data_IF_808533451349
#
_entry.id   IF_808533451349
#
_cell.length_a   1.000
_cell.length_b   1.000
_cell.length_c   1.000
_cell.angle_alpha   90.00
_cell.angle_beta   90.00
_cell.angle_gamma   90.00
#
_symmetry.space_group_name_H-M   'P 1'
#
loop_
_entity.id
_entity.type
_entity.pdbx_description
1 polymer ?
#
# COMPACT_ATOMS: atom_id res chain seq x y z
N UNK A 1 11.66 5.11 -9.26
CA UNK A 1 12.44 5.69 -10.36
C UNK A 1 12.19 4.75 -11.45
N UNK A 2 11.84 3.39 -12.08
CA UNK A 2 11.81 2.46 -12.94
C UNK A 2 10.41 3.24 -13.43
N UNK A 3 9.56 3.66 -12.84
CA UNK A 3 7.87 3.86 -13.40
C UNK A 3 8.34 5.19 -14.04
N UNK A 4 8.57 6.41 -13.38
CA UNK A 4 9.06 7.96 -13.09
C UNK A 4 9.72 7.79 -14.75
N UNK A 5 10.75 7.02 -15.04
CA UNK A 5 11.52 6.85 -16.26
C UNK A 5 10.65 7.07 -17.54
N UNK A 6 9.83 5.92 -17.20
CA UNK A 6 8.75 5.18 -17.92
C UNK A 6 7.50 6.20 -18.20
N UNK A 7 7.03 6.80 -17.79
CA UNK A 7 6.44 8.09 -17.68
C UNK A 7 6.46 9.21 -18.58
N UNK A 8 7.82 9.68 -18.09
CA UNK A 8 8.53 10.93 -18.82
C UNK A 8 9.17 10.37 -20.38
N UNK A 9 9.07 8.79 -20.62
CA UNK A 9 9.16 8.67 -22.08
C UNK A 9 7.86 8.75 -22.82
N UNK A 10 7.01 8.61 -22.34
CA UNK A 10 5.64 8.45 -23.08
C UNK A 10 5.52 9.76 -23.23
N UNK A 11 5.65 10.89 -22.09
CA UNK A 11 5.33 12.30 -22.21
C UNK A 11 6.30 12.78 -23.74
N UNK A 12 7.24 11.89 -24.13
CA UNK A 12 8.33 11.83 -25.00
C UNK A 12 9.35 13.23 -24.44
N UNK A 13 9.74 13.05 -23.46
CA UNK A 13 10.75 13.77 -22.28
C UNK A 13 11.73 13.57 -22.52
N UNK A 14 13.31 14.54 -23.42
CA UNK A 14 14.10 14.02 -23.40
C UNK A 14 15.20 14.51 -23.05
N UNK A 15 16.66 14.10 -22.57
CA UNK A 15 17.52 14.55 -21.70
C UNK A 15 18.21 15.52 -22.73
N UNK A 16 18.94 16.76 -22.38
CA UNK A 16 19.52 17.99 -22.91
C UNK A 16 20.57 17.64 -24.69
N UNK A 17 20.93 16.20 -24.10
CA UNK A 17 21.60 15.60 -25.68
C UNK A 17 20.52 14.65 -26.99
N UNK A 18 19.10 14.89 -26.10
CA UNK A 18 18.20 14.53 -27.32
C UNK A 18 17.88 13.02 -27.05
N UNK A 19 18.73 11.97 -26.25
CA UNK A 19 18.32 11.07 -25.39
C UNK A 19 16.87 10.69 -24.80
N UNK A 20 16.36 9.74 -24.73
CA UNK A 20 15.49 9.48 -23.59
C UNK A 20 15.80 9.17 -22.50
N UNK A 21 14.58 9.68 -21.57
CA UNK A 21 14.71 9.34 -19.98
C UNK A 21 15.32 8.23 -19.26
N UNK A 22 16.57 8.17 -18.96
CA UNK A 22 16.84 6.83 -18.30
C UNK A 22 17.06 7.07 -16.38
N UNK A 23 16.90 5.79 -16.44
CA UNK A 23 17.40 5.74 -14.79
C UNK A 23 18.52 6.32 -14.22
N UNK A 24 19.82 6.49 -14.55
CA UNK A 24 20.72 7.49 -14.63
C UNK A 24 20.60 8.64 -14.64
N UNK A 25 19.95 9.20 -15.54
CA UNK A 25 19.37 10.69 -15.51
C UNK A 25 19.06 10.94 -14.49
N UNK A 26 18.22 10.18 -14.38
CA UNK A 26 16.84 10.55 -13.15
C UNK A 26 17.71 10.59 -11.61
N UNK A 27 18.33 9.99 -11.73
CA UNK A 27 18.85 9.57 -10.38
C UNK A 27 20.22 11.05 -10.41
N UNK A 28 20.86 11.32 -11.36
CA UNK A 28 21.85 12.67 -11.06
C UNK A 28 20.98 13.85 -11.03
N UNK A 29 19.64 13.78 -11.67
CA UNK A 29 18.82 15.14 -11.15
C UNK A 29 18.22 15.44 -10.17
N UNK A 30 17.85 14.26 -9.60
CA UNK A 30 17.46 14.31 -8.30
C UNK A 30 18.44 14.05 -7.15
N UNK A 31 20.00 14.11 -7.39
CA UNK A 31 21.13 14.23 -6.57
C UNK A 31 21.69 15.68 -6.76
N UNK A 32 21.07 16.70 -7.99
CA UNK A 32 21.87 18.28 -7.67
C UNK A 32 21.42 18.88 -7.55
N UNK A 33 22.29 19.17 -6.37
CA UNK A 33 22.20 20.49 -4.91
C UNK A 33 21.96 21.90 -5.65
N UNK A 34 21.87 22.05 -7.13
CA UNK A 34 21.75 23.15 -7.65
C UNK A 34 20.24 23.70 -7.56
N UNK A 35 19.38 22.73 -7.49
CA UNK A 35 17.95 22.74 -6.97
C UNK A 35 18.12 23.46 -6.05
N UNK A 36 18.79 23.43 -5.24
CA UNK A 36 18.27 24.17 -3.84
C UNK A 36 18.90 25.23 -3.87
N UNK A 37 19.18 26.05 -4.78
CA UNK A 37 20.15 26.99 -5.01
C UNK A 37 21.44 27.10 -4.17
N UNK A 38 21.81 26.04 -4.59
CA UNK A 38 23.20 26.01 -3.78
C UNK A 38 24.14 25.40 -5.47
N UNK A 39 25.60 25.53 -5.44
CA UNK A 39 26.72 26.04 -5.82
C UNK A 39 27.64 24.50 -5.72
N UNK A 40 27.93 23.52 -6.46
CA UNK A 40 28.69 22.34 -5.34
C UNK A 40 30.38 22.61 -6.27
N UNK A 41 31.30 22.79 -5.54
CA UNK A 41 32.66 22.68 -5.96
C UNK A 41 33.41 21.45 -4.95
N UNK A 42 34.01 20.42 -5.95
CA UNK A 42 34.70 19.52 -5.44
C UNK A 42 33.98 18.75 -4.49
N UNK A 43 32.55 18.70 -4.31
CA UNK A 43 31.83 17.51 -3.60
C UNK A 43 31.17 18.55 -2.21
N UNK A 44 31.53 20.26 -2.04
CA UNK A 44 31.46 21.19 -1.02
C UNK A 44 30.29 21.94 -2.17
N UNK A 45 29.18 22.24 -1.19
CA UNK A 45 28.20 23.46 -1.62
C UNK A 45 28.37 24.51 -0.61
N UNK A 46 28.19 25.29 -1.31
CA UNK A 46 28.03 26.69 -1.52
C UNK A 46 27.00 27.64 -1.95
N UNK A 47 26.67 28.32 -1.09
CA UNK A 47 24.93 29.33 -1.30
C UNK A 47 25.76 29.37 -2.94
N UNK A 48 24.71 29.39 -3.65
CA UNK A 48 24.67 29.71 -5.14
C UNK A 48 23.73 31.36 -5.25
N UNK A 49 24.42 32.22 -6.40
CA UNK A 49 23.64 33.52 -7.05
C UNK A 49 22.24 33.11 -7.09
N UNK A 50 22.00 31.82 -7.87
CA UNK A 50 20.41 32.02 -8.05
C UNK A 50 19.51 31.29 -7.21
N UNK A 51 18.58 31.95 -7.57
CA UNK A 51 17.24 31.28 -6.72
C UNK A 51 17.05 29.57 -6.59
N UNK A 52 16.41 29.06 -5.40
CA UNK A 52 16.08 27.59 -5.78
C UNK A 52 14.98 27.41 -6.11
N UNK A 53 14.67 26.37 -6.84
CA UNK A 53 13.83 25.96 -7.81
C UNK A 53 12.59 24.67 -6.83
N UNK A 54 13.19 24.63 -6.06
CA UNK A 54 12.52 23.56 -5.25
C UNK A 54 13.02 24.02 -3.36
N UNK A 55 12.14 23.83 -2.44
CA UNK A 55 12.39 23.46 -1.18
C UNK A 55 13.25 22.90 -0.36
N UNK A 56 13.69 23.04 1.12
CA UNK A 56 14.85 22.13 1.19
C UNK A 56 13.97 20.60 1.43
N UNK A 57 12.84 21.17 2.30
CA UNK A 57 11.71 20.28 2.68
C UNK A 57 11.02 18.89 1.60
N UNK A 58 10.72 19.30 0.84
CA UNK A 58 10.65 18.62 -0.85
C UNK A 58 12.19 18.20 -0.92
N UNK A 59 13.17 18.39 -0.86
CA UNK A 59 14.35 17.72 -0.67
C UNK A 59 14.67 16.86 0.03
N UNK A 60 14.49 17.06 1.06
CA UNK A 60 14.85 15.90 2.47
C UNK A 60 13.64 14.68 2.18
N UNK A 61 12.73 15.30 1.88
CA UNK A 61 11.65 14.00 1.90
C UNK A 61 12.18 13.37 0.38
N UNK A 62 12.51 13.55 -0.77
CA UNK A 62 13.13 13.20 -2.34
C UNK A 62 14.22 12.01 -1.23
N UNK A 63 14.91 12.47 -0.36
CA UNK A 63 16.40 11.87 -0.09
C UNK A 63 16.03 11.01 0.76
N UNK A 64 14.97 11.19 1.75
CA UNK A 64 15.13 9.71 3.01
C UNK A 64 13.79 9.27 1.92
N UNK A 65 13.58 9.29 0.76
CA UNK A 65 12.76 8.20 -0.25
C UNK A 65 13.96 6.98 -1.01
N UNK A 66 15.23 8.03 -1.33
CA UNK A 66 16.52 7.72 -1.93
C UNK A 66 17.56 6.98 -1.13
N UNK A 67 17.33 6.84 0.10
CA UNK A 67 18.25 6.78 1.16
C UNK A 67 17.49 5.01 1.71
N UNK A 68 16.65 5.00 1.33
CA UNK A 68 15.67 3.37 1.86
C UNK A 68 16.74 2.33 1.32
N UNK A 69 17.17 1.49 2.14
CA UNK A 69 18.18 0.33 1.90
C UNK A 69 17.52 -0.26 0.74
N UNK A 70 18.47 -0.95 0.15
CA UNK A 70 18.22 -1.19 -1.31
C UNK A 70 17.24 -2.50 -1.35
N UNK A 71 17.65 -3.33 -0.20
CA UNK A 71 17.42 -4.98 0.27
C UNK A 71 15.47 -4.60 0.39
N UNK A 72 15.09 -3.28 1.50
CA UNK A 72 13.95 -3.01 1.50
C UNK A 72 12.79 -2.67 0.31
N UNK A 73 13.79 -1.96 -0.31
CA UNK A 73 13.08 -1.40 -1.56
C UNK A 73 13.01 -2.91 -2.82
N UNK A 74 14.01 -3.26 -2.64
CA UNK A 74 14.06 -4.58 -3.39
C UNK A 74 12.44 -5.44 -2.73
N UNK A 75 12.81 -6.14 -1.23
CA UNK A 75 11.77 -5.93 -0.75
C UNK A 75 10.09 -6.04 -1.19
N UNK A 76 9.89 -4.23 -1.03
CA UNK A 76 8.81 -3.71 -1.72
C UNK A 76 8.96 -3.79 -3.31
N UNK A 77 9.68 -3.58 -4.02
CA UNK A 77 9.44 -4.17 -5.59
C UNK A 77 9.08 -5.80 -5.42
N UNK A 78 9.65 -6.16 -4.69
CA UNK A 78 8.85 -7.97 -4.73
C UNK A 78 7.59 -8.25 -4.50
N UNK A 79 7.03 -6.97 -3.62
CA UNK A 79 5.49 -6.92 -3.27
C UNK A 79 4.74 -6.22 -4.04
N UNK A 80 5.87 -6.08 -5.41
CA UNK A 80 4.70 -5.47 -6.48
C UNK A 80 3.85 -6.17 -7.04
N UNK A 81 4.14 -7.79 -6.88
CA UNK A 81 2.92 -9.77 -6.24
C UNK A 81 2.09 -8.67 -5.42
N UNK A 82 0.85 -7.66 -5.05
CA UNK A 82 0.13 -7.92 -4.34
C UNK A 82 0.16 -9.28 -3.31
N UNK A 83 0.41 -9.20 -2.07
CA UNK A 83 -0.45 -10.46 -1.14
C UNK A 83 -0.83 -9.63 -0.08
N UNK A 84 -2.13 -9.01 -0.35
CA UNK A 84 -2.73 -8.25 0.61
C UNK A 84 -3.17 -8.66 1.68
N UNK A 85 -3.47 -10.34 2.44
CA UNK A 85 -3.34 -11.20 3.32
C UNK A 85 -1.91 -11.65 3.98
N UNK A 86 -0.74 -11.15 3.47
CA UNK A 86 0.65 -11.54 4.09
C UNK A 86 0.85 -11.14 5.62
N UNK A 87 0.81 -12.61 6.56
CA UNK A 87 0.96 -12.31 7.74
C UNK A 87 -0.46 -12.31 8.77
N UNK A 88 -1.67 -12.13 7.29
CA UNK A 88 -2.90 -11.65 8.34
C UNK A 88 -3.73 -13.53 8.14
N UNK A 89 -3.25 -14.13 6.95
CA UNK A 89 -4.24 -15.29 6.79
C UNK A 89 -3.14 -16.71 7.12
N UNK A 90 -4.34 -17.71 7.74
CA UNK A 90 -3.60 -19.30 8.25
C UNK A 90 -4.54 -20.14 8.00
N UNK A 91 -3.95 -21.42 8.01
CA UNK A 91 -4.82 -22.33 7.38
C UNK A 91 -5.34 -23.06 8.74
N UNK A 92 -6.25 -24.83 8.18
CA UNK A 92 -6.94 -24.91 9.39
C UNK A 92 -6.01 -25.78 10.63
N UNK A 93 -4.64 -26.11 10.54
CA UNK A 93 -3.81 -26.51 11.37
C UNK A 93 -3.01 -25.23 12.16
N UNK A 94 -3.58 -24.04 11.63
CA UNK A 94 -3.67 -22.61 12.42
C UNK A 94 -2.38 -22.24 11.74
N UNK A 95 -1.73 -23.39 11.19
CA UNK A 95 -0.35 -22.31 10.49
C UNK A 95 -0.58 -20.94 9.36
N UNK A 96 0.76 -20.31 9.58
CA UNK A 96 0.31 -19.12 8.41
C UNK A 96 0.39 -19.61 7.46
N UNK A 97 0.06 -19.07 6.26
CA UNK A 97 0.18 -18.93 4.98
C UNK A 97 0.67 -18.07 4.16
N UNK A 98 2.03 -18.66 3.53
CA UNK A 98 2.82 -18.14 2.61
C UNK A 98 2.19 -17.66 1.19
N UNK A 99 2.71 -16.49 0.89
CA UNK A 99 2.67 -15.69 -0.72
C UNK A 99 3.37 -16.55 -1.42
N UNK A 100 2.80 -17.27 -2.20
CA UNK A 100 3.69 -17.83 -3.22
C UNK A 100 3.42 -17.74 -5.17
N UNK A 101 3.61 -17.98 -5.71
CA UNK A 101 3.08 -17.69 -6.94
C UNK A 101 4.45 -18.76 -8.47
N UNK A 102 3.38 -18.80 -9.22
CA UNK A 102 4.03 -19.53 -9.86
C UNK A 102 3.56 -18.95 -11.68
N UNK A 103 4.81 -18.87 -12.68
CA UNK A 103 4.48 -18.64 -13.85
C UNK A 103 3.86 -19.45 -15.34
N UNK A 104 3.27 -19.11 -15.97
CA UNK A 104 3.29 -19.99 -16.93
C UNK A 104 3.03 -19.36 -18.25
N UNK A 105 3.85 -19.41 -19.24
CA UNK A 105 4.09 -17.98 -19.89
C UNK A 105 4.05 -16.93 -19.56
N UNK A 106 2.88 -16.10 -20.25
CA UNK A 106 2.75 -14.69 -19.52
C UNK A 106 1.51 -14.34 -18.54
N UNK A 107 1.40 -15.62 -18.11
CA UNK A 107 0.20 -16.01 -17.04
C UNK A 107 1.23 -15.77 -15.40
N UNK A 108 0.60 -15.13 -14.70
CA UNK A 108 1.23 -15.03 -13.32
C UNK A 108 0.43 -15.89 -12.17
N UNK A 109 0.20 -16.92 -11.94
CA UNK A 109 -0.80 -17.53 -10.92
C UNK A 109 -0.27 -17.27 -9.26
N UNK A 110 -1.02 -16.94 -8.34
CA UNK A 110 -0.95 -16.56 -7.08
C UNK A 110 -1.39 -17.09 -6.12
N UNK A 111 -0.89 -17.83 -5.04
CA UNK A 111 -1.18 -19.03 -4.24
C UNK A 111 -0.65 -18.39 -3.00
N UNK A 112 -1.58 -18.62 -1.87
CA UNK A 112 -0.96 -19.00 -0.24
C UNK A 112 -1.15 -19.94 0.24
N UNK A 113 0.03 -20.57 0.62
CA UNK A 113 0.39 -21.98 0.90
C UNK A 113 0.85 -21.88 2.37
N UNK A 114 0.16 -23.11 2.90
CA UNK A 114 0.38 -22.99 4.72
C UNK A 114 1.97 -23.90 4.29
N UNK A 115 2.49 -23.11 5.41
CA UNK A 115 3.69 -23.23 6.11
C UNK A 115 3.91 -24.55 6.39
N UNK A 116 3.30 -25.86 6.65
CA UNK A 116 3.39 -26.68 6.98
C UNK A 116 3.65 -27.69 5.99
N UNK A 117 2.95 -27.45 4.64
CA UNK A 117 2.93 -28.17 3.46
C UNK A 117 4.62 -28.00 3.22
N UNK A 118 5.09 -26.15 2.82
CA UNK A 118 6.04 -26.06 2.76
C UNK A 118 7.52 -26.33 3.25
N UNK A 119 7.33 -26.70 4.66
CA UNK A 119 8.25 -27.71 5.59
C UNK A 119 8.02 -28.74 5.57
N UNK A 120 6.67 -29.85 5.41
CA UNK A 120 6.59 -30.97 6.08
C UNK A 120 6.16 -31.87 4.77
N UNK A 121 5.66 -31.43 3.99
CA UNK A 121 5.17 -31.74 2.43
C UNK A 121 3.41 -31.52 2.25
N UNK A 122 3.05 -32.22 1.15
CA UNK A 122 2.07 -31.85 0.66
C UNK A 122 0.72 -32.17 1.54
N UNK A 123 0.93 -33.33 1.92
CA UNK A 123 -0.21 -34.17 3.15
C UNK A 123 -0.23 -33.49 4.72
N UNK A 124 0.96 -32.53 4.91
CA UNK A 124 0.43 -31.71 6.41
C UNK A 124 -0.53 -30.75 6.93
N UNK A 125 -0.97 -30.73 5.71
CA UNK A 125 -2.04 -29.42 5.81
C UNK A 125 -3.77 -29.88 4.60
N UNK A 126 -4.42 -29.63 5.23
CA UNK A 126 -5.97 -30.46 4.72
C UNK A 126 -6.15 -29.34 3.34
N UNK A 127 -5.74 -28.07 3.61
CA UNK A 127 -6.16 -26.91 2.53
C UNK A 127 -5.16 -27.00 1.45
N UNK A 128 -3.64 -27.32 2.12
CA UNK A 128 -2.83 -26.54 1.58
C UNK A 128 -2.33 -25.68 0.83
N UNK A 129 -3.00 -24.99 -0.19
CA UNK A 129 -3.34 -24.21 -1.31
C UNK A 129 -4.85 -23.52 -1.75
N UNK A 130 -4.29 -22.20 -1.50
CA UNK A 130 -5.72 -21.24 -2.20
C UNK A 130 -4.93 -20.22 -2.98
N UNK A 131 -5.85 -19.95 -3.76
CA UNK A 131 -5.70 -19.18 -5.19
C UNK A 131 -5.90 -17.85 -4.15
N UNK A 132 -4.57 -16.73 -4.39
CA UNK A 132 -5.00 -15.48 -3.96
C UNK A 132 -5.75 -14.48 -4.30
N UNK A 133 -5.80 -14.57 -5.61
CA UNK A 133 -7.07 -13.83 -6.10
C UNK A 133 -8.33 -14.05 -5.70
N UNK A 134 -8.93 -15.04 -5.24
CA UNK A 134 -10.27 -15.64 -5.13
C UNK A 134 -10.55 -15.36 -3.74
N UNK A 135 -9.49 -15.52 -2.52
CA UNK A 135 -9.35 -15.48 -1.13
C UNK A 135 -9.28 -14.11 -0.83
N UNK A 136 -8.65 -12.95 -1.57
CA UNK A 136 -8.36 -11.73 -1.03
C UNK A 136 -9.38 -10.98 -1.93
N UNK A 137 -10.27 -11.37 -2.98
CA UNK A 137 -11.65 -10.78 -2.87
C UNK A 137 -12.78 -10.83 -2.07
N UNK A 138 -12.91 -12.29 -1.87
CA UNK A 138 -13.76 -12.30 -0.57
C UNK A 138 -14.21 -12.08 0.81
N UNK A 139 -12.46 -11.75 1.04
CA UNK A 139 -12.24 -10.74 2.57
C UNK A 139 -12.40 -9.52 1.63
N UNK A 140 -12.46 -8.70 0.65
CA UNK A 140 -12.20 -7.63 0.43
C UNK A 140 -14.18 -7.35 0.44
N UNK A 141 -14.76 -8.61 -0.32
CA UNK A 141 -16.25 -8.19 -0.42
C UNK A 141 -16.58 -8.57 1.07
N UNK A 142 -16.39 -9.47 2.12
CA UNK A 142 -17.19 -9.19 3.24
C UNK A 142 -16.63 -7.80 3.88
N UNK A 143 -15.30 -7.64 3.62
CA UNK A 143 -15.31 -6.12 4.64
C UNK A 143 -16.25 -4.94 4.07
N UNK A 144 -16.37 -5.23 2.59
CA UNK A 144 -17.25 -4.13 2.32
C UNK A 144 -18.93 -3.94 2.74
N UNK A 145 -19.29 -5.76 2.91
CA UNK A 145 -20.43 -5.85 3.75
C UNK A 145 -20.92 -4.84 4.93
N UNK A 146 -19.68 -5.27 5.31
CA UNK A 146 -19.25 -4.90 7.09
C UNK A 146 -19.63 -3.06 6.98
N UNK A 147 -18.63 -2.85 6.07
CA UNK A 147 -19.30 -1.26 6.45
C UNK A 147 -20.53 -0.38 6.11
N UNK A 148 -21.00 -1.34 5.31
CA UNK A 148 -22.46 -1.02 4.95
C UNK A 148 -23.26 -1.42 6.27
N UNK A 149 -22.77 -2.02 7.16
CA UNK A 149 -24.49 -2.52 8.30
C UNK A 149 -24.01 -1.25 9.26
N UNK A 150 -25.50 -0.73 9.66
CA UNK A 150 -25.91 -0.01 10.37
C UNK A 150 -25.02 0.74 11.65
N UNK A 151 -24.78 -0.39 12.28
CA UNK A 151 -24.17 -0.70 14.03
C UNK A 151 -23.03 -0.55 13.53
N UNK A 152 -22.14 -0.90 12.13
CA UNK A 152 -20.75 -0.41 12.54
C UNK A 152 -20.63 1.06 11.98
N UNK A 153 -21.85 1.96 11.49
CA UNK A 153 -21.89 3.14 11.12
C UNK A 153 -21.58 3.50 12.56
N UNK A 154 -22.78 3.20 13.24
CA UNK A 154 -22.96 4.20 14.45
C UNK A 154 -21.97 3.97 15.42
N UNK A 155 -21.62 2.55 15.42
CA UNK A 155 -19.97 2.44 16.32
C UNK A 155 -18.94 2.98 15.88
N UNK A 156 -18.66 3.40 14.31
CA UNK A 156 -17.60 4.61 14.13
C UNK A 156 -17.87 5.76 14.32
N UNK A 157 -18.63 6.10 14.35
CA UNK A 157 -19.50 7.70 14.43
C UNK A 157 -19.62 7.95 16.25
N UNK A 158 -19.48 6.97 16.99
CA UNK A 158 -19.27 7.21 18.63
C UNK A 158 -17.93 7.28 19.06
N UNK A 159 -17.20 6.50 18.10
CA UNK A 159 -15.77 6.12 18.16
C UNK A 159 -14.68 7.52 18.28
N UNK A 160 -15.06 7.97 16.52
CA UNK A 160 -14.46 9.34 16.40
C UNK A 160 -15.22 10.54 17.19
N UNK A 161 -16.09 10.77 17.32
CA UNK A 161 -17.18 11.79 18.03
C UNK A 161 -16.49 11.61 19.46
N UNK A 162 -15.98 10.83 20.12
CA UNK A 162 -14.97 11.14 21.41
C UNK A 162 -13.91 11.79 21.10
N UNK A 163 -13.34 11.63 20.26
CA UNK A 163 -12.15 12.38 19.74
C UNK A 163 -12.14 13.67 18.86
N UNK A 164 -13.41 14.16 18.44
CA UNK A 164 -13.53 14.93 17.56
C UNK A 164 -15.47 15.25 17.85
N UNK A 165 -15.81 16.47 18.34
CA UNK A 165 -17.24 16.55 18.54
C UNK A 165 -18.15 17.42 17.37
N UNK A 166 -17.15 17.35 16.27
CA UNK A 166 -17.82 18.13 14.92
C UNK A 166 -18.31 17.23 13.92
N UNK A 167 -18.07 15.83 13.89
CA UNK A 167 -17.94 14.76 13.36
C UNK A 167 -19.62 13.84 13.28
N UNK A 168 -20.57 14.10 12.22
CA UNK A 168 -21.95 14.10 12.05
C UNK A 168 -22.06 12.68 11.53
N UNK A 169 -23.03 11.40 12.27
CA UNK A 169 -23.13 10.50 11.83
C UNK A 169 -23.72 10.33 10.14
N UNK A 170 -24.12 10.98 9.47
CA UNK A 170 -24.38 11.26 8.22
C UNK A 170 -22.90 11.13 7.50
N UNK A 171 -22.00 12.02 7.96
CA UNK A 171 -20.86 12.15 7.31
C UNK A 171 -19.80 10.96 7.16
N UNK A 172 -19.44 10.08 8.14
CA UNK A 172 -19.81 8.70 8.46
C UNK A 172 -20.03 8.32 7.68
N UNK A 173 -21.65 8.06 7.31
CA UNK A 173 -21.88 6.96 6.57
C UNK A 173 -21.96 7.24 5.50
N UNK A 174 -21.69 8.48 4.89
CA UNK A 174 -21.14 8.86 3.29
C UNK A 174 -19.91 8.56 3.20
N UNK A 175 -18.79 9.11 4.08
CA UNK A 175 -17.56 8.29 3.99
C UNK A 175 -17.30 6.76 3.51
N UNK A 176 -18.14 6.10 4.45
CA UNK A 176 -18.00 4.60 4.50
C UNK A 176 -18.22 4.20 3.24
N UNK A 177 -19.41 5.04 2.81
CA UNK A 177 -20.01 3.83 1.25
C UNK A 177 -19.79 4.64 0.22
N UNK A 178 -18.75 5.71 -0.04
CA UNK A 178 -17.81 6.01 -0.85
C UNK A 178 -16.73 5.60 -0.85
N UNK A 179 -16.46 5.23 0.10
CA UNK A 179 -14.79 3.71 0.28
C UNK A 179 -15.08 2.96 -0.76
N UNK A 180 -16.10 2.27 -0.90
CA UNK A 180 -16.00 1.06 -1.58
C UNK A 180 -15.88 1.98 -3.30
N UNK A 181 -16.30 2.51 -4.17
CA UNK A 181 -15.67 3.32 -5.10
C UNK A 181 -13.95 3.40 -4.92
N UNK A 182 -13.76 4.15 -4.22
CA UNK A 182 -12.75 4.42 -3.90
C UNK A 182 -11.66 4.01 -3.53
N UNK A 183 -12.44 2.03 -3.22
CA UNK A 183 -11.10 1.19 -2.94
C UNK A 183 -10.18 0.75 -4.48
N UNK A 184 -10.94 0.48 -5.37
CA UNK A 184 -10.55 0.14 -6.60
C UNK A 184 -9.21 1.10 -6.93
N UNK A 185 -9.75 1.92 -6.88
CA UNK A 185 -8.79 2.99 -7.26
C UNK A 185 -7.52 3.10 -6.32
N UNK A 186 -7.32 2.88 -5.15
CA UNK A 186 -6.46 2.46 -4.36
C UNK A 186 -5.36 1.73 -4.93
N UNK A 187 -3.72 2.38 -4.45
CA UNK A 187 -2.23 1.38 -5.10
C UNK A 187 -2.79 0.29 -4.11
N UNK A 188 -1.97 -0.77 -5.06
CA UNK A 188 -2.32 -2.05 -4.06
C UNK A 188 -1.26 -1.61 -2.51
N UNK A 189 -0.42 -1.02 -2.19
CA UNK A 189 0.38 -0.44 -0.79
C UNK A 189 -0.69 -0.08 0.09
N UNK A 190 -1.88 0.54 -0.54
CA UNK A 190 -2.68 0.98 0.43
C UNK A 190 -3.78 0.70 0.90
N UNK A 191 -4.19 -0.15 -0.28
CA UNK A 191 -5.21 -1.55 -0.13
C UNK A 191 -4.58 -2.22 1.23
N UNK A 192 -3.18 -2.66 1.04
CA UNK A 192 -2.58 -3.63 2.01
C UNK A 192 -2.08 -2.77 3.21
N UNK A 193 -2.42 -1.56 3.10
CA UNK A 193 -2.63 -0.76 5.23
C UNK A 193 -3.84 -0.96 5.33
N UNK A 194 -4.60 -0.60 4.70
CA UNK A 194 -6.22 -0.45 4.93
C UNK A 194 -6.44 -2.18 5.75
N UNK A 195 -6.71 -2.55 5.14
CA UNK A 195 -6.43 -4.66 5.13
C UNK A 195 -5.55 -4.70 6.43
N UNK A 196 -4.87 -4.22 6.59
CA UNK A 196 -4.20 -4.94 8.13
C UNK A 196 -4.55 -4.18 9.51
N UNK A 197 -4.99 -2.45 8.77
CA UNK A 197 -5.82 -2.10 9.99
C UNK A 197 -7.01 -2.03 10.45
N UNK A 198 -7.73 -3.04 9.60
CA UNK A 198 -8.96 -3.50 9.90
C UNK A 198 -9.08 -5.01 10.27
N UNK A 199 -8.09 -6.07 9.40
CA UNK A 199 -8.24 -7.30 9.98
C UNK A 199 -6.98 -7.44 10.78
N UNK A 200 -7.61 -8.55 11.74
CA UNK A 200 -6.58 -9.18 12.83
C UNK A 200 -6.02 -10.40 12.06
N UNK A 201 -7.29 -11.41 11.53
CA UNK A 201 -7.15 -12.37 11.32
C UNK A 201 -7.34 -13.12 10.53
N UNK A 202 -7.21 -13.84 8.91
CA UNK A 202 -7.86 -14.45 8.43
C UNK A 202 -7.83 -15.49 8.57
N UNK A 203 -8.42 -17.01 8.71
CA UNK A 203 -8.81 -18.39 8.87
C UNK A 203 -8.94 -19.19 7.93
N UNK A 204 -8.59 -19.38 6.72
CA UNK A 204 -8.79 -20.62 5.89
C UNK A 204 -9.22 -22.25 6.66
N UNK A 205 -10.65 -22.63 6.34
CA UNK A 205 -11.19 -23.75 7.17
C UNK A 205 -11.86 -24.45 5.73
N UNK A 206 -11.98 -25.62 5.37
CA UNK A 206 -11.90 -26.63 4.74
C UNK A 206 -13.37 -26.45 4.10
N UNK A 207 -14.17 -25.66 4.74
CA UNK A 207 -15.43 -25.07 4.31
C UNK A 207 -16.19 -23.80 4.13
N UNK A 208 -14.49 -22.91 4.28
CA UNK A 208 -15.04 -21.36 4.40
C UNK A 208 -14.08 -20.83 4.82
N UNK A 209 -13.88 -19.31 4.93
CA UNK A 209 -13.29 -18.57 5.01
C UNK A 209 -13.68 -17.57 6.85
N UNK A 210 -13.08 -17.62 7.73
CA UNK A 210 -13.59 -16.96 9.08
C UNK A 210 -12.32 -15.07 8.70
N UNK A 211 -13.05 -13.85 8.84
CA UNK A 211 -12.31 -12.95 8.92
C UNK A 211 -12.30 -12.94 10.58
N UNK A 212 -11.68 -11.91 11.15
CA UNK A 212 -11.52 -11.51 12.46
C UNK A 212 -11.06 -10.08 12.37
N UNK A 213 -12.39 -9.27 12.55
CA UNK A 213 -11.65 -7.62 12.50
C UNK A 213 -11.61 -6.89 14.13
N UNK A 214 -10.20 -5.76 13.81
CA UNK A 214 -9.68 -5.23 15.03
C UNK A 214 -11.22 -4.22 15.25
N UNK A 215 -11.09 -4.07 16.38
CA UNK A 215 -12.12 -3.94 17.30
C UNK A 215 -11.75 -1.94 16.97
N UNK A 216 -10.93 -1.55 17.33
CA UNK A 216 -10.50 -0.27 16.77
C UNK A 216 -10.16 -0.03 15.36
N UNK A 217 -10.59 -1.25 14.47
CA UNK A 217 -9.71 -0.52 13.40
C UNK A 217 -10.65 0.41 12.47
N UNK A 218 -11.66 0.73 12.41
CA UNK A 218 -12.82 1.34 11.48
C UNK A 218 -12.48 3.29 12.14
N UNK A 219 -12.39 3.35 13.29
CA UNK A 219 -11.90 4.24 14.31
C UNK A 219 -10.34 5.41 13.62
N UNK A 220 -9.87 4.20 13.24
CA UNK A 220 -8.15 4.90 13.09
C UNK A 220 -8.94 5.27 11.42
N UNK A 221 -9.65 4.53 10.19
CA UNK A 221 -9.56 4.78 9.19
C UNK A 221 -10.41 6.05 9.08
N UNK A 222 -11.43 5.88 9.40
CA UNK A 222 -12.70 7.69 9.46
C UNK A 222 -12.09 8.69 10.01
N UNK A 223 -10.86 8.49 11.26
CA UNK A 223 -9.65 10.00 11.31
C UNK A 223 -8.79 10.06 9.87
N UNK A 224 -8.96 9.50 9.31
CA UNK A 224 -7.32 9.29 8.45
C UNK A 224 -8.38 10.26 6.67
N UNK A 225 -9.73 9.83 7.07
CA UNK A 225 -10.48 10.20 5.31
C UNK A 225 -11.29 11.64 6.31
N UNK A 226 -11.51 11.43 7.37
CA UNK A 226 -12.18 13.27 7.79
C UNK A 226 -11.09 13.96 7.97
N UNK A 227 -9.59 13.89 8.28
CA UNK A 227 -8.70 14.76 8.06
C UNK A 227 -8.33 15.15 6.69
N UNK A 228 -8.25 14.40 5.88
CA UNK A 228 -8.21 14.20 4.48
C UNK A 228 -8.77 15.04 3.96
N UNK A 229 -10.24 15.30 4.55
CA UNK A 229 -11.19 15.55 3.87
C UNK A 229 -10.94 17.36 3.92
N UNK A 230 -10.53 17.84 5.57
CA UNK A 230 -10.18 19.01 6.03
C UNK A 230 -9.69 19.77 5.75
N UNK A 231 -8.20 19.00 5.05
CA UNK A 231 -7.19 19.55 4.59
C UNK A 231 -7.20 19.58 3.14
N UNK A 232 -7.78 19.22 2.46
CA UNK A 232 -8.59 20.07 1.06
C UNK A 232 -9.35 21.29 1.22
N UNK A 233 -10.54 21.54 1.73
CA UNK A 233 -11.08 22.37 2.10
C UNK A 233 -10.34 23.96 2.22
#
# INVERSE_FOLDING_TARGET
>A
ATVLARELRAEGVRTKRGKLVDKGYLYKLLNNRTYLGLAVHKGTAHPGEHDAIIDQTLWDKVHAILAENARIRSANTRAQTPALLKGLIFGPTGAAMSPTHTRKGNRLYRYYVSQDVLKRGPDACPVGRVPAGEIEAAVIDQLRGIFRQPEVVVGTWRAARAEADDITEDEVREALTELDPLWDELFPAEQGRIVKLLVERVDVRMNGVEVRLRPNGLAGLVREVAGSRRAAA
#
